data_IF_332965379291
#
_entry.id   IF_332965379291
#
_cell.length_a   1.000
_cell.length_b   1.000
_cell.length_c   1.000
_cell.angle_alpha   90.00
_cell.angle_beta   90.00
_cell.angle_gamma   90.00
#
_symmetry.space_group_name_H-M   'P 1'
#
loop_
_entity.id
_entity.type
_entity.pdbx_description
1 polymer ?
#
# COMPACT_ATOMS: atom_id res chain seq x y z
N UNK A 1 59.62 -17.72 56.27
CA UNK A 1 60.15 -15.71 56.22
C UNK A 1 60.19 -15.12 55.03
N UNK A 2 59.17 -14.04 54.55
CA UNK A 2 58.84 -13.25 53.38
C UNK A 2 58.61 -14.29 52.28
N UNK A 3 57.51 -14.49 52.07
CA UNK A 3 56.41 -14.47 50.67
C UNK A 3 56.27 -12.86 49.97
N UNK A 4 57.42 -12.75 48.68
CA UNK A 4 57.12 -11.95 47.31
C UNK A 4 55.70 -11.84 46.79
N UNK A 5 54.80 -11.49 47.02
CA UNK A 5 53.51 -11.12 46.01
C UNK A 5 54.21 -10.24 44.72
N UNK A 6 54.68 -10.90 44.13
CA UNK A 6 54.59 -10.33 42.69
C UNK A 6 53.33 -9.76 42.11
N UNK A 7 52.77 -9.05 42.28
CA UNK A 7 51.42 -8.29 41.88
C UNK A 7 51.25 -8.22 40.69
N UNK A 8 50.85 -9.09 39.51
CA UNK A 8 50.49 -9.54 38.04
C UNK A 8 49.24 -8.59 38.08
N UNK A 9 49.77 -7.62 37.33
CA UNK A 9 49.41 -6.35 37.42
C UNK A 9 48.55 -6.36 35.70
N UNK A 10 47.24 -7.43 35.70
CA UNK A 10 46.68 -7.63 34.46
C UNK A 10 45.81 -6.57 34.20
N UNK A 11 46.52 -5.87 33.39
CA UNK A 11 45.46 -4.99 32.54
C UNK A 11 44.19 -5.61 32.15
N UNK A 12 43.60 -5.60 32.37
CA UNK A 12 42.09 -5.89 31.41
C UNK A 12 41.85 -4.45 30.97
N UNK A 13 42.36 -4.52 29.46
CA UNK A 13 42.00 -4.27 28.29
C UNK A 13 40.46 -4.54 28.12
N UNK A 14 39.47 -3.77 28.71
CA UNK A 14 38.30 -3.87 28.45
C UNK A 14 38.08 -3.27 27.33
N UNK A 15 38.25 -4.04 26.30
CA UNK A 15 37.38 -3.20 24.92
C UNK A 15 35.98 -3.74 25.20
N UNK A 16 35.66 -2.54 25.88
CA UNK A 16 34.35 -2.18 25.89
C UNK A 16 34.49 -2.36 24.33
N UNK A 17 33.52 -3.58 23.70
CA UNK A 17 32.92 -3.41 22.37
C UNK A 17 31.51 -3.16 22.92
N UNK A 18 30.98 -1.55 23.41
CA UNK A 18 29.66 -1.22 23.08
C UNK A 18 29.60 -1.43 21.83
N UNK A 19 29.50 -2.40 20.81
CA UNK A 19 28.74 -2.28 19.51
C UNK A 19 26.91 -2.78 20.30
N UNK A 20 26.66 -1.57 20.86
CA UNK A 20 25.12 -1.93 21.12
C UNK A 20 25.05 -1.30 19.76
N UNK A 21 24.15 -1.87 18.70
CA UNK A 21 24.11 -1.97 17.40
C UNK A 21 22.84 -0.80 17.76
N UNK A 22 22.87 0.40 17.51
CA UNK A 22 21.93 1.32 17.45
C UNK A 22 20.99 1.20 16.42
N UNK A 23 19.68 1.04 16.49
CA UNK A 23 19.13 1.11 15.04
C UNK A 23 18.81 2.11 14.14
N UNK A 24 18.46 2.01 13.31
CA UNK A 24 18.27 2.86 12.24
C UNK A 24 17.85 4.82 12.84
N UNK A 25 17.11 4.21 13.70
CA UNK A 25 15.87 5.31 14.64
C UNK A 25 17.24 5.85 15.59
N UNK A 26 17.70 5.17 15.67
CA UNK A 26 18.72 5.41 17.19
C UNK A 26 19.47 6.37 16.62
N UNK A 27 20.01 6.41 15.09
CA UNK A 27 20.72 7.43 14.51
C UNK A 27 20.03 8.70 13.84
N UNK A 28 19.08 8.35 13.31
CA UNK A 28 18.34 9.40 12.87
C UNK A 28 17.60 10.30 13.60
N UNK A 29 16.87 10.14 15.01
CA UNK A 29 16.28 10.65 16.17
C UNK A 29 14.80 10.40 15.38
N UNK A 30 14.31 11.10 16.45
CA UNK A 30 12.42 11.22 16.76
C UNK A 30 11.75 10.00 17.06
N UNK A 31 10.74 10.69 17.35
CA UNK A 31 9.61 9.22 17.97
C UNK A 31 9.76 8.04 17.28
N UNK A 32 9.77 6.58 17.50
CA UNK A 32 9.58 5.45 17.41
C UNK A 32 8.38 5.24 17.14
N UNK A 33 8.34 4.10 15.91
CA UNK A 33 6.96 2.91 15.73
C UNK A 33 6.48 2.58 16.66
N UNK A 34 5.40 2.34 17.13
CA UNK A 34 5.20 1.32 18.01
C UNK A 34 3.75 0.52 18.24
N UNK A 35 3.74 0.52 16.66
CA UNK A 35 2.56 -0.94 16.33
C UNK A 35 1.27 0.31 16.09
N UNK A 36 1.01 1.45 16.03
CA UNK A 36 0.30 1.93 16.16
C UNK A 36 0.15 3.72 15.23
N UNK A 37 -1.12 3.97 14.65
CA UNK A 37 -0.40 5.08 13.69
C UNK A 37 -0.39 6.23 14.70
N UNK A 38 1.07 6.84 14.06
CA UNK A 38 1.22 8.37 14.44
C UNK A 38 1.38 9.13 13.70
N UNK A 39 0.31 9.98 13.67
CA UNK A 39 -0.26 10.93 12.74
C UNK A 39 0.90 11.97 12.85
N UNK A 40 1.57 12.42 13.61
CA UNK A 40 2.60 13.52 13.92
C UNK A 40 4.21 12.86 13.23
N UNK A 41 4.48 11.94 12.49
CA UNK A 41 5.52 11.30 11.45
C UNK A 41 6.43 10.62 13.09
N UNK A 42 7.02 9.72 12.89
CA UNK A 42 7.83 8.64 13.42
C UNK A 42 8.66 7.97 12.84
N UNK A 43 9.71 7.21 13.36
CA UNK A 43 11.05 6.53 12.47
C UNK A 43 10.68 5.34 12.77
N UNK A 44 10.63 4.07 11.69
CA UNK A 44 10.03 2.96 11.66
C UNK A 44 11.49 1.52 11.99
N UNK A 45 12.10 0.94 12.71
CA UNK A 45 13.21 -0.01 12.60
C UNK A 45 12.84 -1.34 12.25
N UNK A 46 11.10 -1.46 11.90
CA UNK A 46 10.53 -2.63 11.10
C UNK A 46 11.33 -3.02 9.90
N UNK A 47 11.90 -4.03 10.12
CA UNK A 47 13.22 -4.93 8.61
C UNK A 47 12.05 -4.98 7.70
N UNK A 48 12.33 -4.79 6.45
CA UNK A 48 11.41 -5.30 5.88
C UNK A 48 10.98 -6.21 4.87
N UNK A 49 11.46 -7.38 5.99
CA UNK A 49 10.99 -8.87 5.68
C UNK A 49 11.52 -9.52 4.06
N UNK A 50 10.92 -10.73 4.07
CA UNK A 50 10.92 -11.76 2.82
C UNK A 50 10.91 -10.51 1.69
N UNK A 51 11.41 -11.02 0.87
CA UNK A 51 11.07 -10.08 -0.67
C UNK A 51 10.92 -11.14 -1.91
N UNK A 52 9.62 -11.51 -2.70
CA UNK A 52 9.40 -12.26 -3.62
C UNK A 52 10.75 -12.40 -4.60
N UNK A 53 10.79 -13.48 -5.21
CA UNK A 53 11.47 -13.57 -6.90
C UNK A 53 10.47 -12.86 -7.40
N UNK A 54 11.65 -12.31 -8.77
CA UNK A 54 10.79 -11.62 -9.95
C UNK A 54 9.71 -12.64 -10.53
N UNK A 55 9.36 -13.97 -10.71
CA UNK A 55 8.19 -14.68 -11.03
C UNK A 55 7.24 -14.27 -10.09
N UNK A 56 7.48 -14.19 -8.85
CA UNK A 56 6.45 -13.68 -8.00
C UNK A 56 6.10 -12.10 -7.51
N UNK A 57 6.33 -11.15 -8.47
CA UNK A 57 6.17 -10.18 -8.19
C UNK A 57 4.67 -9.72 -8.41
N UNK A 58 3.67 -8.73 -7.51
CA UNK A 58 2.60 -8.29 -7.47
C UNK A 58 2.37 -7.67 -8.37
N UNK A 59 0.70 -7.53 -9.00
CA UNK A 59 0.18 -6.84 -9.98
C UNK A 59 -1.16 -6.33 -9.28
N UNK A 60 -1.73 -5.33 -9.40
CA UNK A 60 -2.96 -5.38 -9.79
C UNK A 60 -4.16 -4.74 -10.61
N UNK A 61 -4.60 -4.74 -11.26
CA UNK A 61 -5.84 -4.57 -12.62
C UNK A 61 -7.13 -4.35 -11.79
N UNK A 62 -7.66 -3.17 -12.31
CA UNK A 62 -9.00 -2.99 -11.96
C UNK A 62 -9.84 -2.89 -12.91
N UNK A 63 -10.42 -3.81 -13.46
CA UNK A 63 -11.49 -4.53 -14.42
C UNK A 63 -12.82 -4.24 -14.09
N UNK A 64 -13.04 -3.85 -12.78
CA UNK A 64 -14.54 -2.90 -12.65
C UNK A 64 -14.37 -1.87 -11.77
N UNK A 65 -14.92 -0.54 -12.77
CA UNK A 65 -15.36 0.03 -13.72
C UNK A 65 -14.36 -0.44 -14.66
N UNK A 66 -14.58 0.05 -15.66
CA UNK A 66 -13.29 0.22 -16.96
C UNK A 66 -13.21 1.87 -16.52
N UNK A 67 -11.62 2.03 -17.12
CA UNK A 67 -11.09 3.48 -17.20
C UNK A 67 -11.95 4.37 -18.32
N UNK A 68 -12.20 5.22 -18.18
CA UNK A 68 -12.66 6.50 -18.58
C UNK A 68 -15.00 6.14 -18.44
N UNK A 69 -15.00 5.03 -17.41
CA UNK A 69 -16.28 4.47 -17.53
C UNK A 69 -17.21 6.01 -17.32
N UNK A 70 -18.18 6.36 -17.06
CA UNK A 70 -19.25 7.52 -16.52
C UNK A 70 -20.49 6.54 -15.79
N UNK A 71 -20.56 7.18 -15.09
CA UNK A 71 -21.55 6.36 -13.65
C UNK A 71 -22.30 7.50 -12.86
N UNK A 72 -22.97 6.92 -12.64
CA UNK A 72 -24.55 8.14 -11.82
C UNK A 72 -23.91 8.29 -10.40
N UNK A 73 -23.83 9.74 -10.32
CA UNK A 73 -23.62 10.23 -9.15
C UNK A 73 -24.24 9.82 -8.18
N UNK A 74 -24.27 9.80 -7.26
CA UNK A 74 -25.06 9.07 -5.68
C UNK A 74 -25.84 7.76 -5.70
N UNK A 75 -24.67 6.63 -6.71
CA UNK A 75 -25.37 5.39 -6.82
C UNK A 75 -24.33 4.98 -6.66
N UNK A 76 -24.54 3.54 -5.99
CA UNK A 76 -23.62 2.83 -5.74
C UNK A 76 -23.64 1.99 -7.06
N UNK A 77 -21.73 1.25 -6.99
CA UNK A 77 -21.15 0.69 -8.00
C UNK A 77 -20.24 -0.18 -7.34
N UNK A 78 -19.80 -1.68 -8.16
CA UNK A 78 -18.78 -2.71 -7.71
C UNK A 78 -17.54 -1.94 -8.19
N UNK A 79 -16.73 -2.18 -7.72
CA UNK A 79 -15.46 -1.75 -7.86
C UNK A 79 -14.49 -3.78 -7.45
N UNK A 80 -14.30 -4.11 -8.96
CA UNK A 80 -13.35 -5.27 -9.09
C UNK A 80 -12.06 -5.45 -9.47
N UNK A 81 -10.96 -5.90 -8.76
CA UNK A 81 -9.99 -5.76 -9.04
C UNK A 81 -9.27 -7.33 -9.40
N UNK A 82 -8.31 -7.88 -10.20
CA UNK A 82 -7.46 -9.01 -11.01
C UNK A 82 -6.39 -8.90 -9.30
N UNK A 83 -5.99 -9.68 -9.23
CA UNK A 83 -4.87 -9.62 -8.30
C UNK A 83 -3.62 -10.64 -9.19
N UNK A 84 -2.47 -10.15 -9.23
CA UNK A 84 -1.30 -11.28 -9.23
C UNK A 84 -0.36 -11.75 -8.50
N UNK A 85 -0.39 -13.05 -7.78
CA UNK A 85 1.14 -12.76 -7.11
C UNK A 85 0.85 -12.53 -5.63
N UNK A 86 -0.33 -11.96 -4.83
CA UNK A 86 -0.20 -11.28 -4.15
C UNK A 86 -0.96 -12.65 -3.15
N UNK A 87 -0.94 -13.18 -1.89
CA UNK A 87 -1.24 -13.74 -1.13
C UNK A 87 -2.64 -13.04 0.05
N UNK A 88 -3.42 -12.66 -0.58
CA UNK A 88 -4.21 -11.63 -0.02
C UNK A 88 -5.02 -12.23 1.25
N UNK A 89 -5.97 -11.99 2.06
CA UNK A 89 -6.54 -12.54 3.18
C UNK A 89 -5.15 -11.63 4.56
N UNK A 90 -4.59 -11.52 4.02
CA UNK A 90 -3.76 -10.99 5.85
C UNK A 90 -3.60 -9.41 6.02
N UNK A 91 -3.92 -9.20 7.01
CA UNK A 91 -4.49 -8.19 7.55
C UNK A 91 -4.28 -8.15 9.05
N UNK A 92 -3.47 -6.95 9.47
CA UNK A 92 -3.32 -6.80 11.21
C UNK A 92 -4.07 -6.00 11.47
N UNK A 93 -4.67 -5.45 12.70
CA UNK A 93 -5.28 -4.28 13.29
C UNK A 93 -4.30 -3.17 12.62
N UNK A 94 -4.79 -2.10 12.51
CA UNK A 94 -4.06 -0.83 12.23
C UNK A 94 -4.07 0.24 13.29
N UNK A 95 -4.66 -0.15 14.52
CA UNK A 95 -4.66 0.44 15.26
C UNK A 95 -3.61 -0.23 16.57
N UNK A 96 -3.05 -1.60 16.30
CA UNK A 96 -2.42 -2.33 17.01
C UNK A 96 -1.06 -2.78 16.12
N UNK A 97 -1.45 -3.20 15.27
CA UNK A 97 0.02 -3.77 14.18
C UNK A 97 0.15 -2.69 13.31
N UNK A 98 0.22 -1.44 13.22
CA UNK A 98 0.91 -0.93 12.17
C UNK A 98 2.46 -0.64 11.68
N UNK A 99 2.84 -1.15 10.76
CA UNK A 99 4.32 -0.82 10.60
C UNK A 99 5.19 -2.13 11.59
N UNK A 100 5.00 -2.78 12.36
CA UNK A 100 5.15 -3.22 13.19
C UNK A 100 6.01 -4.96 13.06
N UNK A 101 5.36 -5.70 11.31
CA UNK A 101 5.67 -6.67 11.24
C UNK A 101 6.24 -7.04 9.86
N UNK A 102 7.54 -7.14 9.66
CA UNK A 102 8.57 -7.73 8.47
C UNK A 102 7.29 -8.56 6.90
N UNK A 103 7.79 -8.54 6.13
CA UNK A 103 6.81 -9.08 4.88
C UNK A 103 6.71 -9.96 4.74
N UNK A 104 6.37 -11.13 5.07
CA UNK A 104 6.46 -12.68 4.61
C UNK A 104 5.84 -13.01 3.59
N UNK A 105 6.61 -14.12 3.43
CA UNK A 105 5.92 -14.66 1.71
C UNK A 105 5.81 -16.59 2.30
N UNK A 106 4.60 -16.83 1.65
CA UNK A 106 3.64 -17.83 1.39
C UNK A 106 3.81 -18.15 0.05
N UNK A 107 4.33 -19.32 -0.24
CA UNK A 107 4.70 -19.78 -1.74
C UNK A 107 5.25 -18.83 -2.71
N UNK A 108 6.51 -18.12 -2.40
CA UNK A 108 6.68 -16.99 -2.91
C UNK A 108 6.23 -16.16 -2.66
N UNK A 109 4.59 -15.67 -2.46
CA UNK A 109 3.81 -14.34 -2.54
C UNK A 109 3.66 -14.17 -1.21
N UNK A 110 3.45 -12.45 -1.37
CA UNK A 110 3.86 -11.78 -0.52
C UNK A 110 2.47 -11.71 0.77
N UNK A 111 2.31 -11.95 1.88
CA UNK A 111 1.34 -12.01 2.43
C UNK A 111 1.06 -10.72 2.85
N UNK A 112 -0.45 -10.39 2.64
CA UNK A 112 -0.74 -9.14 2.07
C UNK A 112 -2.63 -8.94 1.93
N UNK A 113 -2.66 -7.68 1.86
CA UNK A 113 -4.11 -7.09 1.41
C UNK A 113 -3.70 -5.88 0.62
N UNK A 114 -5.48 -5.36 0.22
CA UNK A 114 -5.16 -4.26 -0.75
C UNK A 114 -6.20 -3.43 -0.05
N UNK A 115 -6.73 -2.13 -0.49
CA UNK A 115 -7.36 -1.22 -0.26
C UNK A 115 -8.07 -0.72 -2.02
N UNK A 116 -9.21 -0.27 -1.65
CA UNK A 116 -9.62 0.61 -2.98
C UNK A 116 -9.60 2.13 -2.32
N UNK A 117 -9.16 3.23 -3.06
CA UNK A 117 -9.04 4.73 -2.46
C UNK A 117 -10.14 5.14 -3.53
N UNK A 118 -11.28 6.11 -3.41
CA UNK A 118 -11.54 6.68 -4.55
C UNK A 118 -11.33 8.69 -3.61
N UNK A 119 -10.89 9.37 -4.77
CA UNK A 119 -10.52 10.58 -4.63
C UNK A 119 -10.68 11.33 -6.40
N UNK A 120 -12.16 12.28 -5.06
CA UNK A 120 -11.58 13.00 -6.37
C UNK A 120 -10.60 14.08 -7.18
N UNK A 121 -10.68 14.49 -8.17
CA UNK A 121 -9.42 15.30 -9.12
C UNK A 121 -10.63 16.32 -9.11
N UNK A 122 -10.28 17.77 -8.40
CA UNK A 122 -10.96 18.89 -8.61
C UNK A 122 -9.50 19.59 -9.35
N UNK A 123 -8.04 19.12 -9.40
CA UNK A 123 -7.52 19.73 -9.88
C UNK A 123 -6.61 18.69 -11.26
N UNK A 124 -6.32 18.87 -12.58
CA UNK A 124 -6.16 17.63 -13.17
C UNK A 124 -4.47 18.00 -13.28
N UNK A 125 -4.03 18.97 -12.68
CA UNK A 125 -2.30 20.16 -12.73
C UNK A 125 -2.11 19.75 -11.92
N UNK A 126 -2.46 19.06 -10.89
CA UNK A 126 -1.73 18.75 -9.16
C UNK A 126 -1.89 17.45 -8.96
N UNK A 127 -1.05 16.77 -7.93
CA UNK A 127 -1.33 15.95 -6.90
C UNK A 127 -2.35 16.17 -6.09
N UNK A 128 -3.49 15.14 -5.91
CA UNK A 128 -4.68 15.66 -4.67
C UNK A 128 -4.34 14.99 -3.64
N UNK A 129 -4.43 15.96 -2.64
CA UNK A 129 -4.16 15.52 -0.95
C UNK A 129 -4.47 14.26 -0.60
N UNK A 130 -3.30 13.43 -0.17
CA UNK A 130 -3.47 12.27 0.32
C UNK A 130 -4.56 11.89 1.51
N UNK A 131 -4.62 13.26 2.15
CA UNK A 131 -5.63 13.05 3.74
C UNK A 131 -7.13 13.69 3.15
N UNK A 132 -6.97 13.46 1.91
CA UNK A 132 -8.72 13.87 1.41
C UNK A 132 -9.22 12.85 0.62
N UNK A 133 -9.73 12.27 0.59
CA UNK A 133 -10.65 10.49 0.01
C UNK A 133 -12.60 11.02 -0.36
N UNK A 134 -13.39 10.30 -1.59
CA UNK A 134 -14.47 10.05 -1.02
C UNK A 134 -14.43 9.00 -0.43
N UNK A 135 -13.64 7.95 -0.81
CA UNK A 135 -14.22 6.55 -0.51
C UNK A 135 -12.85 5.82 -0.11
N UNK A 136 -13.07 5.00 1.03
CA UNK A 136 -11.32 4.06 1.31
C UNK A 136 -12.42 2.90 1.62
N UNK A 137 -11.85 1.72 1.58
CA UNK A 137 -12.52 0.77 2.11
C UNK A 137 -10.99 -0.81 2.09
N UNK A 138 -10.79 -1.14 2.80
CA UNK A 138 -10.02 -2.57 3.06
C UNK A 138 -10.01 -3.74 2.69
N UNK A 139 -9.91 -4.49 1.98
CA UNK A 139 -10.48 -6.00 1.63
C UNK A 139 -9.95 -7.07 2.13
N UNK A 140 -10.29 -7.41 3.26
CA UNK A 140 -9.05 -8.20 4.23
C UNK A 140 -9.37 -9.56 4.06
N UNK A 141 -10.75 -10.09 3.19
CA UNK A 141 -10.96 -11.15 2.24
C UNK A 141 -9.55 -11.81 1.59
N UNK A 142 -9.10 -13.57 1.41
CA UNK A 142 -8.98 -13.83 0.42
C UNK A 142 -9.99 -13.77 -1.13
N UNK A 143 -8.68 -13.39 -1.83
CA UNK A 143 -8.98 -13.72 -3.27
C UNK A 143 -9.82 -14.52 -3.90
N UNK A 144 -10.99 -14.79 -4.35
CA UNK A 144 -11.49 -15.35 -5.34
C UNK A 144 -11.23 -15.55 -6.40
N UNK A 145 -10.99 -16.48 -7.13
CA UNK A 145 -10.25 -16.79 -8.43
C UNK A 145 -9.40 -15.35 -9.09
N UNK A 146 -8.74 -14.90 -7.86
CA UNK A 146 -7.96 -14.25 -8.26
C UNK A 146 -8.20 -12.77 -8.35
N UNK A 147 -9.74 -12.70 -7.84
CA UNK A 147 -10.93 -11.54 -7.55
C UNK A 147 -11.03 -11.10 -6.70
N UNK A 148 -10.50 -9.86 -6.45
CA UNK A 148 -11.57 -8.91 -5.10
C UNK A 148 -12.65 -8.21 -5.56
N UNK A 149 -13.20 -7.62 -4.19
CA UNK A 149 -14.54 -6.95 -5.06
C UNK A 149 -14.81 -6.49 -3.71
N UNK A 150 -14.96 -5.00 -4.37
CA UNK A 150 -15.78 -3.77 -3.60
C UNK A 150 -16.91 -3.61 -3.53
N UNK A 151 -17.99 -3.15 -2.47
CA UNK A 151 -19.50 -2.74 -3.19
C UNK A 151 -18.84 -0.91 -2.69
N UNK A 152 -19.05 0.27 -3.62
CA UNK A 152 -18.33 1.42 -2.83
C UNK A 152 -20.24 2.23 -3.09
N UNK A 153 -20.22 2.49 -1.46
CA UNK A 153 -21.10 3.41 -1.32
C UNK A 153 -21.35 4.37 -2.13
N UNK A 154 -22.31 4.78 -3.05
CA UNK A 154 -22.22 5.68 -3.96
C UNK A 154 -22.92 7.34 -3.19
N UNK A 155 -23.18 7.12 -2.04
CA UNK A 155 -24.37 8.62 -2.04
C UNK A 155 -23.63 9.39 -1.44
N UNK A 156 -22.19 9.60 -1.10
CA UNK A 156 -21.43 10.65 -0.79
C UNK A 156 -20.73 11.09 -2.50
N UNK A 157 -20.66 10.13 -3.40
CA UNK A 157 -20.07 10.60 -4.88
C UNK A 157 -20.63 11.30 -5.56
N UNK A 158 -20.34 12.65 -5.11
CA UNK A 158 -20.98 13.88 -6.47
C UNK A 158 -20.96 13.82 -7.63
N UNK A 159 -21.08 14.84 -8.93
CA UNK A 159 -20.72 14.81 -9.95
C UNK A 159 -19.51 15.44 -10.43
N UNK A 160 -18.32 14.71 -10.83
CA UNK A 160 -17.27 15.17 -10.67
C UNK A 160 -16.15 14.11 -11.63
N UNK A 161 -15.20 14.60 -11.26
CA UNK A 161 -13.57 13.70 -12.07
C UNK A 161 -13.28 13.07 -10.81
N UNK A 162 -13.20 11.58 -10.74
CA UNK A 162 -12.00 10.72 -9.93
C UNK A 162 -11.07 9.85 -9.72
N UNK A 163 -10.33 9.63 -9.68
CA UNK A 163 -9.18 8.60 -9.41
C UNK A 163 -9.74 7.64 -8.31
N UNK A 164 -9.89 6.23 -9.49
CA UNK A 164 -9.98 5.14 -8.36
C UNK A 164 -9.19 4.03 -8.66
N UNK A 165 -8.36 3.61 -7.08
CA UNK A 165 -6.56 3.16 -6.92
C UNK A 165 -7.21 1.99 -6.28
N UNK A 166 -6.42 0.91 -6.05
CA UNK A 166 -5.47 0.05 -5.55
C UNK A 166 -4.84 0.83 -4.85
N UNK A 167 -4.56 0.15 -3.57
CA UNK A 167 -3.56 0.25 -2.53
C UNK A 167 -3.12 -1.14 -2.31
N UNK A 168 -2.15 -1.80 -2.18
CA UNK A 168 -1.61 -2.98 -1.69
C UNK A 168 -0.58 -2.86 -0.89
N UNK A 169 -0.98 -3.69 0.31
CA UNK A 169 0.02 -3.53 1.46
C UNK A 169 0.40 -5.49 1.79
N UNK A 170 1.48 -5.38 2.68
CA UNK A 170 1.77 -6.69 3.60
C UNK A 170 0.56 -6.63 4.46
N UNK A 171 0.95 -7.64 5.41
CA UNK A 171 0.00 -7.71 6.76
C UNK A 171 0.15 -6.92 7.61
N UNK A 172 1.75 -6.67 7.52
CA UNK A 172 1.51 -5.24 8.96
C UNK A 172 1.68 -3.93 7.76
N UNK A 173 0.74 -3.50 7.13
CA UNK A 173 0.54 -2.70 6.39
C UNK A 173 1.81 -1.83 5.95
N UNK A 174 2.82 -1.97 5.98
CA UNK A 174 3.88 -1.51 4.74
C UNK A 174 3.75 -1.51 3.40
N UNK A 175 3.85 -0.70 2.47
CA UNK A 175 4.20 -0.79 1.39
C UNK A 175 4.83 -2.22 1.01
N UNK A 176 4.45 -2.96 -0.39
CA UNK A 176 5.28 -4.43 -0.73
C UNK A 176 6.39 -4.24 -1.61
N UNK A 177 7.08 -4.83 -1.13
CA UNK A 177 8.64 -4.55 -1.47
C UNK A 177 9.18 -5.93 -1.98
N UNK A 178 9.76 -5.20 -3.11
CA UNK A 178 9.83 -5.63 -4.62
C UNK A 178 11.38 -6.09 -4.82
N UNK A 179 11.75 -7.35 -5.97
CA UNK A 179 13.33 -7.79 -5.86
C UNK A 179 13.83 -6.81 -6.88
N UNK A 180 13.38 -6.31 -7.71
CA UNK A 180 14.01 -5.02 -8.64
C UNK A 180 13.16 -3.75 -8.81
N UNK A 181 14.27 -2.84 -8.96
CA UNK A 181 13.60 -1.34 -9.84
C UNK A 181 13.21 -1.18 -10.81
N UNK A 182 13.84 -1.76 -11.41
CA UNK A 182 12.85 -1.55 -13.13
C UNK A 182 12.17 -3.02 -12.84
N UNK A 183 10.50 -3.04 -13.20
CA UNK A 183 9.75 -3.24 -12.85
C UNK A 183 8.40 -2.47 -13.02
N UNK A 184 6.91 -3.02 -13.58
CA UNK A 184 5.28 -1.97 -13.74
C UNK A 184 5.11 -1.55 -12.40
N UNK A 185 4.48 -0.94 -11.95
CA UNK A 185 3.81 -0.74 -10.76
C UNK A 185 2.54 -2.11 -10.39
N UNK A 186 3.05 -1.83 -9.08
CA UNK A 186 2.35 -3.35 -7.93
C UNK A 186 0.88 -3.02 -7.90
N UNK A 187 0.23 -1.65 -7.91
CA UNK A 187 -1.15 -1.06 -7.88
C UNK A 187 -1.69 -0.37 -9.44
N UNK A 188 -2.97 -0.36 -9.77
CA UNK A 188 -3.36 0.33 -10.64
C UNK A 188 -4.06 1.62 -10.17
N UNK A 189 -4.53 2.17 -10.72
CA UNK A 189 -5.31 3.48 -11.15
C UNK A 189 -6.26 3.84 -12.48
N UNK A 190 -7.50 3.51 -12.28
CA UNK A 190 -8.50 4.23 -13.12
C UNK A 190 -8.82 5.62 -12.75
N UNK A 191 -9.17 6.67 -14.34
CA UNK A 191 -10.32 8.15 -13.90
C UNK A 191 -12.17 7.42 -14.64
N UNK A 192 -12.48 7.63 -13.88
CA UNK A 192 -14.01 7.90 -13.87
C UNK A 192 -14.74 9.13 -14.19
N UNK A 193 -15.67 9.42 -14.66
CA UNK A 193 -16.74 11.14 -14.53
C UNK A 193 -17.88 10.42 -13.80
N UNK A 194 -18.15 11.05 -12.73
CA UNK A 194 -20.04 10.70 -12.70
C UNK A 194 -20.77 12.11 -12.86
N UNK A 195 -21.29 11.88 -13.46
CA UNK A 195 -22.33 12.06 -14.24
C UNK A 195 -23.67 11.68 -14.96
N UNK A 196 -25.19 13.36 -14.30
CA UNK A 196 -26.11 12.84 -15.49
C UNK A 196 -26.32 12.42 -16.39
N UNK A 197 -25.49 12.86 -17.42
CA UNK A 197 -25.88 13.06 -18.74
C UNK A 197 -25.03 11.48 -19.82
N UNK A 198 -26.28 11.25 -20.20
CA UNK A 198 -26.00 9.77 -20.66
C UNK A 198 -24.93 10.38 -21.79
N UNK A 199 -24.26 9.28 -22.79
CA UNK A 199 -23.01 9.15 -23.76
C UNK A 199 -24.17 9.60 -24.87
N UNK A 200 -24.08 11.11 -25.36
CA UNK A 200 -24.36 10.88 -26.95
C UNK A 200 -23.70 10.20 -27.43
N UNK A 201 -24.38 9.06 -28.33
CA UNK A 201 -23.57 8.59 -29.65
C UNK A 201 -23.39 9.21 -30.00
N UNK A 202 -22.02 9.22 -30.93
CA UNK A 202 -21.12 9.56 -32.13
C UNK A 202 -22.14 9.63 -33.13
N UNK A 203 -22.68 11.03 -33.24
CA UNK A 203 -23.55 11.00 -34.92
C UNK A 203 -22.66 10.29 -35.61
N UNK A 204 -23.14 9.41 -36.96
CA UNK A 204 -21.90 8.90 -37.46
C UNK A 204 -21.79 10.48 -38.50
N UNK A 205 -20.85 10.78 -39.48
CA UNK A 205 -20.94 12.09 -39.91
C UNK A 205 -21.85 11.68 -41.34
N UNK A 206 -22.62 12.21 -41.79
CA UNK A 206 -23.58 12.69 -42.83
C UNK A 206 -22.13 12.26 -44.32
N UNK A 207 -22.24 11.14 -44.93
CA UNK A 207 -21.77 11.01 -46.04
C UNK A 207 -22.93 11.84 -47.12
N UNK A 208 -21.95 12.79 -47.21
CA UNK A 208 -22.43 13.69 -48.56
C UNK A 208 -21.53 12.38 -49.51
N UNK A 209 -22.70 11.59 -50.29
CA UNK A 209 -22.96 11.19 -51.74
C UNK A 209 -22.80 12.06 -52.53
N UNK A 210 -21.23 12.11 -53.57
CA UNK A 210 -20.86 12.85 -54.35
C UNK A 210 -21.45 11.42 -55.30
#
# INVERSE_FOLDING_TARGET
MKFNFGIVLTILLFSLISSIDATFCDHVGGSKGKGHQIKSGFCSDTALGQVPSVDHMTSVLIIEPKNEAVLKPHKDFTVRLKIKNLKTGHFSDPEKHYYDSPQRLTDGKIEGHTHITIQKLDDEKNAPDAKEFAFFEGINTPAKDNILKVEVDGSKLSAGRYRICSMSSSFGHQPLVMPVAKRGAQDDCIRVTLSNRHKRTPRRPLSWKV
#
